data_IF_434539009799
#
_entry.id   IF_434539009799
#
_cell.length_a   1.000
_cell.length_b   1.000
_cell.length_c   1.000
_cell.angle_alpha   90.00
_cell.angle_beta   90.00
_cell.angle_gamma   90.00
#
_symmetry.space_group_name_H-M   'P 1'
#
loop_
_entity.id
_entity.type
_entity.pdbx_description
1 polymer ?
#
# COMPACT_ATOMS: atom_id res chain seq x y z
N UNK A 1 0.71 7.21 -37.64
CA UNK A 1 0.74 8.73 -37.81
C UNK A 1 1.60 8.97 -36.26
N UNK A 2 2.45 10.23 -36.30
CA UNK A 2 2.82 9.89 -34.23
C UNK A 2 1.93 10.75 -33.71
N UNK A 3 1.39 10.47 -32.59
CA UNK A 3 0.76 11.40 -31.47
C UNK A 3 1.33 12.16 -31.15
N UNK A 4 0.50 13.52 -30.88
CA UNK A 4 1.31 15.01 -30.79
C UNK A 4 1.53 14.92 -28.98
N UNK A 5 2.97 15.86 -28.92
CA UNK A 5 3.36 16.09 -27.35
C UNK A 5 2.92 16.88 -26.20
N UNK A 6 1.12 16.64 -26.65
CA UNK A 6 0.55 17.63 -25.86
C UNK A 6 -0.66 16.93 -24.74
N UNK A 7 -0.53 16.45 -24.09
CA UNK A 7 -1.12 15.21 -23.36
C UNK A 7 -0.27 14.80 -21.93
N UNK A 8 1.03 15.43 -21.99
CA UNK A 8 1.80 15.19 -20.95
C UNK A 8 2.43 16.36 -20.35
N UNK A 9 1.21 17.17 -19.47
CA UNK A 9 1.40 17.63 -18.86
C UNK A 9 0.38 18.21 -17.89
N UNK A 10 0.13 17.23 -16.89
CA UNK A 10 -0.67 17.04 -15.39
C UNK A 10 0.31 17.87 -14.65
N UNK A 11 0.26 18.98 -14.33
CA UNK A 11 0.64 19.96 -13.71
C UNK A 11 0.70 19.09 -12.25
N UNK A 12 2.26 18.83 -11.81
CA UNK A 12 2.18 18.73 -10.31
C UNK A 12 2.14 19.72 -9.74
N UNK A 13 0.94 20.38 -9.17
CA UNK A 13 0.95 21.01 -7.95
C UNK A 13 2.32 20.36 -6.73
N UNK A 14 3.70 20.71 -7.17
CA UNK A 14 5.03 20.36 -5.87
C UNK A 14 4.23 21.27 -4.81
N UNK A 15 3.71 21.35 -3.67
CA UNK A 15 4.35 22.19 -2.63
C UNK A 15 5.56 22.04 -2.66
N UNK A 16 6.04 23.80 -2.10
CA UNK A 16 7.37 24.19 -1.96
C UNK A 16 8.09 23.03 -1.40
N UNK A 17 8.92 22.89 -2.12
CA UNK A 17 10.37 22.09 -0.51
C UNK A 17 10.74 22.81 0.22
N UNK A 18 10.51 22.57 1.52
CA UNK A 18 11.08 23.05 2.56
C UNK A 18 12.78 22.82 2.41
N UNK A 19 13.75 23.66 2.57
CA UNK A 19 14.80 23.39 2.44
C UNK A 19 15.48 22.83 3.44
N UNK A 20 15.57 21.53 3.21
CA UNK A 20 16.24 20.52 4.32
C UNK A 20 15.22 19.23 4.34
N UNK A 21 13.91 19.49 3.83
CA UNK A 21 13.16 17.60 3.67
C UNK A 21 13.92 16.93 2.50
N UNK A 22 14.96 15.81 3.06
CA UNK A 22 15.17 14.67 2.42
C UNK A 22 14.46 14.22 1.55
N UNK A 23 14.53 14.41 0.27
CA UNK A 23 14.01 13.78 -0.50
C UNK A 23 13.61 12.37 -0.47
N UNK A 24 12.13 11.94 -0.28
CA UNK A 24 12.03 10.47 0.04
C UNK A 24 12.35 9.62 -1.57
N UNK A 25 13.09 9.02 -1.45
CA UNK A 25 14.09 7.99 -3.07
C UNK A 25 12.98 7.35 -3.14
N UNK A 26 13.20 7.42 -4.56
CA UNK A 26 11.85 6.71 -5.45
C UNK A 26 12.00 5.56 -5.28
N UNK A 27 12.67 4.34 -4.91
CA UNK A 27 12.67 3.30 -4.62
C UNK A 27 11.46 2.77 -3.34
N UNK A 28 11.31 3.82 -2.64
CA UNK A 28 10.22 3.60 -1.58
C UNK A 28 8.95 3.38 -1.91
N UNK A 29 8.55 3.84 -3.09
CA UNK A 29 7.15 3.33 -4.02
C UNK A 29 7.47 1.37 -4.40
N UNK A 30 8.12 0.94 -4.22
CA UNK A 30 8.21 -0.11 -4.21
C UNK A 30 7.34 -0.79 -2.77
N UNK A 31 7.27 -0.20 -1.79
CA UNK A 31 7.37 -0.63 -0.34
C UNK A 31 5.69 -0.98 -0.89
N UNK A 32 4.62 -0.45 -1.60
CA UNK A 32 3.66 0.09 -1.40
C UNK A 32 2.64 -0.78 -2.64
N UNK A 33 3.43 -0.26 -3.70
CA UNK A 33 3.25 -0.68 -5.08
C UNK A 33 2.66 -1.88 -5.43
N UNK A 34 1.82 -2.68 -6.18
CA UNK A 34 1.38 -3.96 -6.41
C UNK A 34 2.35 -4.11 -7.42
N UNK A 35 2.57 -3.50 -8.45
CA UNK A 35 3.60 -3.79 -9.44
C UNK A 35 5.21 -3.33 -8.84
N UNK A 36 6.17 -3.89 -9.23
CA UNK A 36 7.38 -2.80 -8.88
C UNK A 36 7.99 -2.51 -9.38
N UNK A 37 9.18 -1.73 -9.35
CA UNK A 37 9.59 -0.43 -10.48
C UNK A 37 10.49 -1.35 -11.47
N UNK A 38 10.91 -2.81 -10.97
CA UNK A 38 11.61 -3.69 -11.97
C UNK A 38 12.95 -3.15 -12.57
N UNK A 39 13.50 -2.09 -11.79
CA UNK A 39 15.07 -1.23 -12.11
C UNK A 39 16.06 -1.86 -10.76
N UNK A 40 17.08 -2.29 -11.64
CA UNK A 40 18.18 -3.28 -10.84
C UNK A 40 18.74 -2.16 -9.61
N UNK A 41 18.66 -0.81 -9.76
CA UNK A 41 19.51 -0.07 -8.83
C UNK A 41 18.00 0.48 -7.64
N UNK A 42 16.90 -0.27 -7.54
CA UNK A 42 16.14 -0.53 -6.54
C UNK A 42 16.37 -1.47 -5.58
N UNK A 43 16.78 -1.56 -4.11
CA UNK A 43 16.55 -2.48 -3.56
C UNK A 43 15.79 -3.60 -3.27
N UNK A 44 14.72 -3.27 -3.90
CA UNK A 44 13.70 -4.16 -3.39
C UNK A 44 13.52 -4.95 -4.69
N UNK A 45 13.21 -4.43 -5.70
CA UNK A 45 13.51 -5.16 -6.97
C UNK A 45 14.91 -5.98 -7.49
N UNK A 46 16.00 -5.42 -6.82
CA UNK A 46 17.26 -5.91 -6.94
C UNK A 46 17.45 -7.19 -6.39
N UNK A 47 16.46 -7.26 -5.17
CA UNK A 47 16.84 -8.22 -4.10
C UNK A 47 15.87 -9.60 -4.90
N UNK A 48 14.48 -9.24 -5.22
CA UNK A 48 13.43 -9.98 -5.87
C UNK A 48 14.22 -10.56 -6.87
N UNK A 49 14.79 -9.99 -7.79
CA UNK A 49 15.47 -10.56 -8.68
C UNK A 49 16.74 -11.60 -8.39
N UNK A 50 17.43 -11.01 -7.04
CA UNK A 50 18.67 -11.80 -6.84
C UNK A 50 18.34 -13.32 -5.92
N UNK A 51 16.93 -13.02 -5.44
CA UNK A 51 16.41 -14.31 -4.92
C UNK A 51 16.01 -15.51 -6.12
N UNK A 52 15.09 -14.59 -7.20
CA UNK A 52 14.12 -15.63 -8.00
C UNK A 52 15.40 -16.25 -8.88
N UNK A 53 16.79 -15.44 -9.08
CA UNK A 53 18.37 -16.50 -9.80
C UNK A 53 18.42 -17.23 -8.98
N UNK A 54 18.59 -17.27 -7.34
CA UNK A 54 19.18 -18.08 -6.11
C UNK A 54 18.03 -19.27 -6.69
N UNK A 55 17.01 -19.55 -6.80
CA UNK A 55 15.82 -20.47 -7.06
C UNK A 55 16.42 -21.29 -8.45
N UNK A 56 16.66 -20.77 -9.02
CA UNK A 56 16.73 -20.87 -11.06
C UNK A 56 18.09 -21.82 -10.75
N UNK A 57 18.72 -20.93 -9.93
CA UNK A 57 20.29 -22.13 -10.02
C UNK A 57 20.32 -23.44 -8.95
N UNK A 58 19.40 -23.54 -8.03
CA UNK A 58 19.25 -24.62 -7.32
C UNK A 58 18.01 -25.89 -8.16
N UNK A 59 17.62 -25.32 -9.34
CA UNK A 59 16.75 -26.21 -10.00
C UNK A 59 15.15 -26.18 -9.69
N UNK A 60 14.70 -25.10 -8.62
CA UNK A 60 13.68 -24.80 -8.33
C UNK A 60 12.81 -24.01 -8.78
N UNK A 61 11.35 -24.11 -8.51
CA UNK A 61 10.67 -23.14 -9.56
C UNK A 61 10.38 -22.39 -8.63
N UNK A 62 11.04 -20.44 -8.74
CA UNK A 62 11.04 -19.51 -8.25
C UNK A 62 9.38 -18.99 -8.20
N UNK A 63 8.54 -19.48 -9.09
CA UNK A 63 7.42 -18.60 -8.90
C UNK A 63 6.28 -20.37 -7.94
N UNK A 64 6.99 -20.81 -7.33
CA UNK A 64 6.41 -21.90 -6.42
C UNK A 64 6.03 -21.27 -5.12
N UNK A 65 4.98 -22.10 -4.34
CA UNK A 65 4.34 -21.18 -3.18
C UNK A 65 4.96 -21.80 -2.07
N UNK A 66 6.42 -23.12 -2.31
CA UNK A 66 7.61 -22.99 -1.52
C UNK A 66 8.35 -21.97 -1.77
N UNK A 67 8.79 -21.61 -2.40
CA UNK A 67 9.82 -20.59 -3.14
C UNK A 67 9.15 -19.25 -1.78
N UNK A 68 8.23 -18.99 -2.34
CA UNK A 68 7.47 -17.43 -1.70
C UNK A 68 7.41 -17.69 -0.38
N UNK A 69 7.46 -18.76 -0.09
CA UNK A 69 7.26 -19.05 2.25
C UNK A 69 8.69 -19.15 2.12
N UNK A 70 10.25 -19.51 1.46
CA UNK A 70 11.49 -19.42 1.94
C UNK A 70 11.30 -18.24 2.22
N UNK A 71 11.29 -17.49 1.03
CA UNK A 71 12.03 -16.05 0.76
C UNK A 71 10.90 -15.03 1.98
N UNK A 72 9.72 -15.27 2.30
CA UNK A 72 8.97 -14.72 3.27
C UNK A 72 9.91 -14.79 4.52
N UNK A 73 9.88 -16.17 5.17
CA UNK A 73 10.34 -16.54 6.63
C UNK A 73 12.32 -15.86 6.33
N UNK A 74 12.71 -16.14 5.35
CA UNK A 74 14.02 -15.43 5.39
C UNK A 74 14.11 -14.02 5.32
N UNK A 75 13.16 -13.25 5.01
CA UNK A 75 12.79 -11.56 5.42
C UNK A 75 12.47 -11.72 6.73
N UNK A 76 11.33 -12.18 6.94
CA UNK A 76 11.25 -11.76 8.63
C UNK A 76 12.16 -12.70 9.32
N UNK A 77 13.39 -13.67 9.52
CA UNK A 77 14.27 -13.66 10.31
C UNK A 77 15.43 -12.49 10.01
N UNK A 78 15.38 -11.82 8.91
CA UNK A 78 16.53 -11.21 8.94
C UNK A 78 16.20 -9.76 9.60
N UNK A 79 14.61 -9.45 9.29
CA UNK A 79 13.91 -8.14 10.08
C UNK A 79 13.80 -8.24 11.43
N UNK A 80 13.26 -9.57 12.02
CA UNK A 80 13.72 -10.14 13.55
C UNK A 80 15.18 -9.47 14.02
N UNK A 81 15.77 -10.01 13.73
CA UNK A 81 17.89 -9.86 13.67
C UNK A 81 18.00 -8.09 13.99
N UNK A 82 17.66 -7.56 12.87
CA UNK A 82 17.53 -6.05 13.26
C UNK A 82 17.10 -5.46 13.93
N UNK A 83 15.54 -6.09 14.17
CA UNK A 83 15.11 -5.21 15.35
C UNK A 83 15.24 -5.70 16.72
N UNK A 84 15.78 -7.03 17.34
CA UNK A 84 16.61 -7.35 18.36
C UNK A 84 17.57 -6.52 18.42
N UNK A 85 18.88 -6.39 17.20
CA UNK A 85 19.47 -5.57 17.56
C UNK A 85 19.65 -4.00 18.08
N UNK A 86 18.37 -3.58 17.51
CA UNK A 86 17.87 -1.78 17.91
C UNK A 86 17.29 -1.69 19.18
N UNK A 87 16.57 -2.96 19.71
CA UNK A 87 16.35 -3.07 21.19
C UNK A 87 16.74 -2.30 22.58
N UNK A 88 17.82 -1.55 21.89
CA UNK A 88 18.21 -0.77 22.99
C UNK A 88 18.64 0.78 22.60
N UNK A 89 16.99 1.15 23.51
CA UNK A 89 16.54 2.73 24.22
C UNK A 89 15.82 2.84 24.37
N UNK A 90 15.21 3.28 25.93
CA UNK A 90 14.67 4.24 26.67
C UNK A 90 12.74 4.03 26.67
N UNK A 91 12.49 2.95 27.78
CA UNK A 91 10.90 3.03 27.86
C UNK A 91 9.91 4.27 27.94
N UNK A 92 10.48 5.25 28.41
CA UNK A 92 9.72 6.45 28.81
C UNK A 92 8.50 7.10 27.52
N UNK A 93 7.71 6.99 27.26
CA UNK A 93 6.17 8.15 27.18
C UNK A 93 6.37 8.85 26.08
N UNK A 94 6.70 8.06 24.78
CA UNK A 94 6.71 8.28 23.00
C UNK A 94 6.14 6.87 21.82
N UNK A 95 5.14 6.30 23.11
CA UNK A 95 4.58 4.72 21.99
C UNK A 95 3.30 5.72 21.66
N UNK A 96 3.50 5.23 20.20
CA UNK A 96 2.44 6.12 19.35
C UNK A 96 1.02 5.38 19.61
N UNK A 97 -0.45 5.66 19.59
CA UNK A 97 -1.39 5.06 19.74
C UNK A 97 -1.69 4.37 18.91
N UNK A 98 -2.15 2.89 19.30
CA UNK A 98 -2.77 1.78 19.07
C UNK A 98 -3.61 2.13 17.81
N UNK A 99 -3.38 1.30 16.49
CA UNK A 99 -4.10 1.50 15.66
C UNK A 99 -5.54 1.60 16.11
N UNK A 100 -6.38 1.04 16.80
CA UNK A 100 -7.62 0.82 17.08
C UNK A 100 -8.08 2.20 18.24
N UNK A 101 -7.51 3.28 18.88
CA UNK A 101 -7.51 4.39 19.07
C UNK A 101 -8.22 5.49 18.23
N UNK A 102 -7.70 5.07 16.97
CA UNK A 102 -8.50 5.82 15.37
C UNK A 102 -9.78 5.57 15.14
N UNK A 103 -10.46 6.13 15.62
CA UNK A 103 -11.63 5.88 14.78
C UNK A 103 -12.08 5.68 13.28
N UNK A 104 -10.94 6.65 12.42
CA UNK A 104 -10.80 6.44 11.36
C UNK A 104 -10.37 5.38 10.43
N UNK A 105 -9.28 4.76 11.45
CA UNK A 105 -8.94 3.37 11.08
C UNK A 105 -9.99 2.46 11.58
N UNK A 106 -10.58 2.33 12.24
CA UNK A 106 -12.14 1.28 12.61
C UNK A 106 -13.02 1.36 11.35
N UNK A 107 -13.12 3.03 10.66
CA UNK A 107 -14.00 2.37 9.58
C UNK A 107 -13.24 2.05 8.23
N UNK A 108 -12.01 2.31 7.96
CA UNK A 108 -11.25 1.59 7.23
C UNK A 108 -11.08 -0.14 7.37
N UNK A 109 -10.45 -0.22 8.70
CA UNK A 109 -10.93 -1.84 8.82
C UNK A 109 -11.69 -2.24 8.31
N UNK A 110 -13.00 -2.23 8.81
CA UNK A 110 -14.25 -2.56 8.52
C UNK A 110 -14.57 -2.63 7.18
N UNK A 111 -14.44 -1.70 6.27
CA UNK A 111 -14.56 -1.58 4.74
C UNK A 111 -13.94 -2.85 4.28
N UNK A 112 -11.97 -2.74 4.77
CA UNK A 112 -11.19 -3.51 3.87
C UNK A 112 -11.17 -4.99 3.83
N UNK A 113 -12.11 -5.67 5.93
CA UNK A 113 -12.57 -6.64 5.92
C UNK A 113 -13.74 -7.08 4.93
N UNK A 114 -14.70 -6.31 4.90
CA UNK A 114 -15.82 -6.64 3.77
C UNK A 114 -15.42 -6.64 2.44
N UNK A 115 -13.96 -6.44 1.95
CA UNK A 115 -13.57 -6.66 0.66
C UNK A 115 -13.01 -8.19 0.92
N UNK A 116 -12.35 -7.84 1.88
CA UNK A 116 -11.50 -9.52 2.10
C UNK A 116 -13.22 -10.72 2.16
N UNK A 117 -13.80 -10.52 2.86
CA UNK A 117 -15.09 -11.30 2.86
C UNK A 117 -15.70 -11.55 1.36
N UNK A 118 -15.87 -10.48 0.86
CA UNK A 118 -16.36 -10.55 -1.13
C UNK A 118 -15.42 -11.33 -1.72
N UNK A 119 -13.90 -11.26 -1.56
CA UNK A 119 -13.26 -12.02 -2.10
C UNK A 119 -13.22 -13.47 -1.57
N UNK A 120 -13.31 -13.81 -0.32
CA UNK A 120 -13.52 -15.01 0.21
C UNK A 120 -14.60 -15.89 -0.55
N UNK A 121 -15.99 -15.08 -0.21
CA UNK A 121 -17.01 -16.09 -1.20
C UNK A 121 -16.97 -15.52 -2.30
N UNK A 122 -15.98 -15.03 -3.19
CA UNK A 122 -15.95 -15.36 -4.47
C UNK A 122 -15.09 -16.17 -5.02
N UNK A 123 -14.28 -16.67 -3.94
CA UNK A 123 -13.40 -17.96 -4.06
C UNK A 123 -14.41 -19.43 -4.09
N UNK A 124 -15.19 -19.78 -3.26
CA UNK A 124 -16.17 -20.42 -3.69
C UNK A 124 -17.27 -20.79 -4.57
N UNK A 125 -17.19 -19.11 -5.56
CA UNK A 125 -18.15 -19.02 -6.33
C UNK A 125 -17.29 -18.97 -7.77
N UNK A 126 -16.04 -19.25 -8.10
CA UNK A 126 -14.96 -19.44 -9.41
C UNK A 126 -15.15 -18.24 -10.06
N UNK A 127 -15.77 -16.65 -9.34
CA UNK A 127 -15.46 -15.70 -9.53
C UNK A 127 -14.52 -14.99 -10.33
N UNK A 128 -14.75 -14.65 -11.91
CA UNK A 128 -13.23 -14.44 -12.14
C UNK A 128 -12.69 -13.19 -12.21
N UNK A 129 -13.77 -12.06 -11.33
CA UNK A 129 -13.07 -10.40 -11.03
C UNK A 129 -11.78 -10.93 -10.44
N UNK A 130 -11.52 -12.02 -9.61
CA UNK A 130 -10.14 -11.82 -8.65
C UNK A 130 -8.86 -12.70 -9.29
N UNK A 131 -9.07 -12.38 -10.74
CA UNK A 131 -8.06 -13.00 -11.87
C UNK A 131 -8.01 -11.58 -12.99
N UNK A 132 -8.41 -10.47 -12.49
CA UNK A 132 -8.22 -9.56 -13.16
C UNK A 132 -7.37 -8.15 -12.88
N UNK A 133 -6.62 -7.49 -13.23
CA UNK A 133 -5.54 -6.73 -12.83
C UNK A 133 -6.75 -5.70 -11.87
N UNK A 134 -8.38 -5.02 -12.12
CA UNK A 134 -8.86 -4.40 -11.09
C UNK A 134 -9.17 -5.24 -9.88
N UNK A 135 -8.78 -6.73 -9.99
CA UNK A 135 -9.54 -7.42 -8.60
C UNK A 135 -8.18 -7.38 -7.98
N UNK A 136 -6.94 -8.01 -7.98
CA UNK A 136 -5.74 -7.49 -8.01
C UNK A 136 -5.36 -6.51 -7.17
N UNK A 137 -5.36 -5.79 -8.19
CA UNK A 137 -5.23 -3.56 -7.44
C UNK A 137 -6.32 -3.76 -5.87
N UNK A 138 -7.32 -4.18 -6.24
CA UNK A 138 -8.23 -4.03 -5.12
C UNK A 138 -8.15 -4.58 -4.08
N UNK A 139 -7.68 -6.22 -4.16
CA UNK A 139 -7.28 -6.72 -2.86
C UNK A 139 -6.27 -6.03 -2.35
N UNK A 140 -4.54 -5.69 -3.22
CA UNK A 140 -3.67 -5.25 -2.79
C UNK A 140 -3.86 -3.60 -2.14
N UNK A 141 -4.35 -2.85 -2.44
CA UNK A 141 -3.98 -1.48 -2.01
C UNK A 141 -5.86 -1.45 -1.51
N UNK A 142 -6.60 -2.27 -0.79
CA UNK A 142 -7.03 -2.79 0.37
C UNK A 142 -6.33 -2.09 1.90
N UNK A 143 -5.30 -3.44 1.75
CA UNK A 143 -4.54 -3.59 3.14
C UNK A 143 -3.55 -2.50 2.84
N UNK A 144 -3.58 -1.77 1.92
CA UNK A 144 -1.83 -0.88 1.33
C UNK A 144 -2.89 0.41 2.36
N UNK A 145 -4.20 0.99 2.28
CA UNK A 145 -5.01 1.97 2.55
C UNK A 145 -4.91 2.12 4.01
N UNK A 146 -5.27 0.40 4.49
CA UNK A 146 -5.23 0.81 5.99
C UNK A 146 -4.01 0.65 6.93
N UNK A 147 -3.02 0.22 5.91
CA UNK A 147 -1.49 0.66 6.53
C UNK A 147 -0.92 1.79 6.72
N UNK A 148 -1.48 2.43 5.66
CA UNK A 148 -0.96 3.94 5.05
C UNK A 148 -1.81 5.17 6.19
N UNK A 149 -3.32 4.96 6.03
CA UNK A 149 -3.89 5.19 7.18
C UNK A 149 -3.36 5.47 8.60
N UNK A 150 -3.16 4.11 9.08
CA UNK A 150 -2.84 4.40 10.09
C UNK A 150 -0.94 5.16 10.46
N UNK A 151 -0.30 4.67 9.37
CA UNK A 151 0.87 5.84 9.43
C UNK A 151 1.04 7.09 9.24
N UNK A 152 -0.11 7.67 8.56
CA UNK A 152 -0.11 8.92 8.63
C UNK A 152 -1.19 9.44 9.72
N UNK A 153 -1.86 8.68 10.17
CA UNK A 153 -2.54 9.38 11.68
C UNK A 153 -1.09 9.20 12.79
N UNK A 154 -0.22 8.05 12.80
CA UNK A 154 0.88 8.29 13.53
C UNK A 154 1.71 9.54 13.37
N UNK A 155 1.85 9.54 12.37
CA UNK A 155 2.26 10.92 11.84
C UNK A 155 1.89 12.22 12.27
N UNK A 156 0.81 12.57 12.12
CA UNK A 156 -0.43 13.81 12.82
C UNK A 156 -0.12 13.61 14.00
N UNK A 157 0.18 12.74 14.71
CA UNK A 157 -0.02 12.79 16.14
C UNK A 157 1.17 12.82 16.80
N UNK A 158 2.43 12.35 16.21
CA UNK A 158 3.57 12.57 16.28
C UNK A 158 4.26 14.42 16.13
N UNK A 159 3.64 14.57 14.77
CA UNK A 159 3.41 16.50 14.48
C UNK A 159 2.41 17.05 15.60
N UNK A 160 1.59 16.78 16.29
CA UNK A 160 0.95 17.52 17.35
C UNK A 160 2.09 17.46 18.21
N UNK A 161 2.54 16.39 18.93
CA UNK A 161 3.73 16.66 20.19
C UNK A 161 5.21 17.17 19.59
N UNK A 162 5.05 18.16 18.29
CA UNK A 162 6.11 18.52 18.22
C UNK A 162 7.88 17.85 17.46
N UNK A 163 7.29 16.30 16.87
CA UNK A 163 8.34 16.13 16.58
C UNK A 163 8.64 16.31 15.15
N UNK A 164 10.20 16.26 15.32
CA UNK A 164 10.98 17.12 14.27
C UNK A 164 11.26 15.57 13.18
N UNK A 165 11.30 16.50 11.92
CA UNK A 165 11.65 15.31 11.15
C UNK A 165 11.16 14.56 10.06
N UNK A 166 9.17 14.86 10.49
CA UNK A 166 8.60 13.76 9.86
C UNK A 166 7.43 14.74 8.75
N UNK A 167 7.71 15.82 8.53
CA UNK A 167 7.15 16.47 7.63
C UNK A 167 7.61 15.76 6.34
N UNK A 168 8.77 15.21 5.78
CA UNK A 168 8.55 14.77 4.74
C UNK A 168 8.34 13.26 4.59
N UNK A 169 7.76 12.71 5.78
CA UNK A 169 7.14 11.12 5.60
C UNK A 169 5.95 11.61 5.89
N UNK A 170 5.43 12.37 6.42
CA UNK A 170 3.54 13.11 6.27
C UNK A 170 3.11 13.38 4.85
N UNK A 171 4.09 14.23 4.28
CA UNK A 171 3.89 14.79 3.08
C UNK A 171 3.74 13.33 1.70
N UNK A 172 4.93 12.54 1.87
CA UNK A 172 5.34 11.06 1.24
C UNK A 172 3.70 10.46 1.36
N UNK A 173 3.44 10.00 2.96
CA UNK A 173 2.28 9.26 3.11
C UNK A 173 0.93 9.91 2.45
N UNK A 174 0.82 11.18 2.95
CA UNK A 174 -0.25 11.97 2.51
C UNK A 174 -0.26 11.56 0.79
N UNK A 175 0.70 11.59 -0.29
CA UNK A 175 0.62 11.44 -1.73
C UNK A 175 -0.09 9.67 -1.90
N UNK A 176 1.00 8.92 -0.98
CA UNK A 176 0.59 7.68 -0.88
C UNK A 176 -1.09 7.08 -0.86
N UNK A 177 -1.67 7.78 -0.17
CA UNK A 177 -3.14 7.72 0.48
C UNK A 177 -3.86 8.48 -1.06
N UNK A 178 -3.38 9.13 -1.31
CA UNK A 178 -4.07 9.89 -2.45
C UNK A 178 -3.94 9.06 -3.81
N UNK A 179 -2.60 8.58 -3.95
CA UNK A 179 -3.13 7.79 -5.33
C UNK A 179 -3.47 5.94 -4.95
N UNK A 180 -3.30 5.34 -3.75
CA UNK A 180 -4.21 4.09 -3.38
C UNK A 180 -5.90 4.68 -3.67
N UNK A 181 -6.27 5.48 -3.04
CA UNK A 181 -7.33 5.97 -2.99
C UNK A 181 -8.24 6.26 -4.69
N UNK A 182 -7.06 6.19 -5.39
CA UNK A 182 -7.75 6.70 -6.82
C UNK A 182 -7.39 5.41 -7.80
N UNK A 183 -6.82 4.36 -7.41
CA UNK A 183 -6.80 3.43 -7.62
C UNK A 183 -7.88 2.75 -7.16
N UNK A 184 -7.70 2.23 -6.14
CA UNK A 184 -9.16 1.58 -5.22
C UNK A 184 -10.70 1.84 -5.86
N UNK A 185 -10.92 3.21 -6.26
CA UNK A 185 -11.91 3.76 -6.45
C UNK A 185 -11.95 3.93 -8.26
N UNK A 186 -10.90 3.45 -8.73
CA UNK A 186 -10.60 3.07 -10.66
C UNK A 186 -11.40 1.63 -10.55
N UNK A 187 -10.52 0.35 -9.92
CA UNK A 187 -10.83 -0.42 -9.46
C UNK A 187 -12.32 -1.03 -9.05
N UNK A 188 -12.71 -0.46 -7.98
CA UNK A 188 -14.24 -0.65 -7.81
C UNK A 188 -15.08 -0.23 -8.61
N UNK A 189 -15.07 0.86 -9.41
CA UNK A 189 -15.44 1.43 -10.59
C UNK A 189 -15.64 0.30 -11.76
N UNK A 190 -14.55 0.15 -11.90
CA UNK A 190 -14.22 -1.27 -12.93
C UNK A 190 -15.23 -2.28 -12.80
N UNK A 191 -14.63 -3.52 -12.06
CA UNK A 191 -15.97 -4.14 -11.19
C UNK A 191 -17.54 -4.21 -11.16
N UNK A 192 -17.63 -2.99 -10.45
CA UNK A 192 -19.02 -2.44 -10.26
C UNK A 192 -20.47 -2.74 -11.64
N UNK A 193 -18.86 -2.22 -12.67
CA UNK A 193 -19.74 -2.56 -14.15
C UNK A 193 -19.31 -4.16 -15.02
N UNK A 194 -18.83 -4.69 -14.23
CA UNK A 194 -18.53 -6.09 -14.66
C UNK A 194 -19.87 -6.97 -14.70
N UNK A 195 -20.47 -7.97 -15.41
CA UNK A 195 -21.69 -8.60 -15.24
C UNK A 195 -21.57 -10.01 -14.61
N UNK A 196 -20.78 -9.39 -13.17
CA UNK A 196 -20.38 -10.87 -12.08
C UNK A 196 -21.47 -10.56 -10.61
N UNK A 197 -21.61 -11.57 -9.97
CA UNK A 197 -22.71 -11.78 -8.77
C UNK A 197 -22.61 -10.59 -7.75
N UNK A 198 -21.06 -10.63 -7.71
CA UNK A 198 -20.76 -9.23 -6.32
C UNK A 198 -20.70 -7.87 -7.09
N UNK A 199 -21.38 -7.38 -8.14
CA UNK A 199 -21.64 -6.03 -8.45
C UNK A 199 -22.25 -5.26 -7.16
N UNK A 200 -23.26 -5.58 -6.78
CA UNK A 200 -23.83 -4.93 -6.08
C UNK A 200 -22.81 -4.09 -4.36
N UNK A 201 -22.52 -5.21 -4.04
CA UNK A 201 -21.07 -5.60 -3.43
C UNK A 201 -20.16 -4.25 -3.57
N UNK A 202 -19.61 -4.39 -4.74
CA UNK A 202 -18.99 -3.41 -5.15
C UNK A 202 -18.89 -1.72 -5.23
N UNK A 203 -20.09 -1.91 -5.57
CA UNK A 203 -20.97 -0.36 -6.07
C UNK A 203 -20.84 -0.09 -4.13
N UNK A 204 -21.48 -0.50 -3.47
CA UNK A 204 -21.72 -0.30 -1.89
C UNK A 204 -20.21 -0.06 -1.26
N UNK A 205 -19.11 -1.01 -1.52
CA UNK A 205 -17.97 -0.61 -1.12
C UNK A 205 -17.62 0.82 -1.55
N UNK A 206 -17.66 1.11 -3.15
CA UNK A 206 -17.13 2.33 -3.46
C UNK A 206 -18.05 3.37 -2.79
N UNK A 207 -19.23 3.31 -2.58
CA UNK A 207 -20.30 4.91 -2.08
C UNK A 207 -19.22 4.84 -0.52
N UNK A 208 -18.84 3.78 0.36
CA UNK A 208 -18.29 3.66 1.44
C UNK A 208 -17.09 4.59 1.10
N UNK A 209 -15.91 4.04 0.49
CA UNK A 209 -14.95 4.73 -0.01
C UNK A 209 -14.86 6.23 -0.16
N UNK A 210 -15.66 6.74 -1.09
CA UNK A 210 -15.39 7.48 -1.19
C UNK A 210 -16.52 8.64 -0.28
N UNK A 211 -17.37 7.97 0.87
CA UNK A 211 -17.88 8.99 1.98
C UNK A 211 -16.35 8.89 3.05
N UNK A 212 -15.44 8.30 2.79
CA UNK A 212 -14.33 7.89 3.50
C UNK A 212 -13.07 9.12 2.90
N UNK A 213 -13.42 9.58 1.92
CA UNK A 213 -11.81 10.19 1.39
C UNK A 213 -11.79 11.69 1.86
N UNK A 214 -12.64 12.10 2.11
CA UNK A 214 -12.73 13.31 2.42
C UNK A 214 -11.61 13.39 3.98
N UNK A 215 -12.34 12.33 4.68
CA UNK A 215 -11.56 12.40 6.16
C UNK A 215 -10.21 11.62 5.91
N UNK A 216 -10.02 11.06 5.08
CA UNK A 216 -8.68 10.24 4.94
C UNK A 216 -7.32 11.23 4.03
N UNK A 217 -7.94 12.14 3.15
CA UNK A 217 -7.21 13.23 2.79
C UNK A 217 -6.95 14.23 3.66
N UNK A 218 -7.82 14.38 5.09
CA UNK A 218 -7.82 15.80 5.63
C UNK A 218 -6.72 15.03 7.06
N UNK A 219 -6.76 14.02 7.08
CA UNK A 219 -5.70 13.16 7.86
C UNK A 219 -4.19 14.21 8.49
#
# INVERSE_FOLDING_TARGET
>A
MPRTKTQLKAEKQRLPAEKGAEAIPAWRDCTWKRIPCGHDDCPICSRIKEERERHIARGEDPDSIEAAFEDADNFFRETFILTEQKADKDPKNDQAPSPLEFILYHKILRWRDNIALIADLSDDTSSTWLFTEAGEDLLWYADTLLSKVHRQLVNRWHLAKGRQGINAEYAYTGRVLSECLAILKGSLSELSRMEITQKLEFNIALLFLTGLEKEIISI
#
